data_IF_013301739260
#
_entry.id   IF_013301739260
#
_cell.length_a   1.000
_cell.length_b   1.000
_cell.length_c   1.000
_cell.angle_alpha   90.00
_cell.angle_beta   90.00
_cell.angle_gamma   90.00
#
_symmetry.space_group_name_H-M   'P 1'
#
loop_
_entity.id
_entity.type
_entity.pdbx_description
1 polymer ?
#
# COMPACT_ATOMS: atom_id res chain seq x y z
N UNK A 1 15.71 1.41 -9.46
CA UNK A 1 14.76 1.56 -8.23
C UNK A 1 14.58 0.47 -7.04
N UNK A 2 14.29 0.27 -6.19
CA UNK A 2 13.96 -0.80 -5.09
C UNK A 2 12.55 -1.86 -5.69
N UNK A 3 12.79 -2.31 -6.41
CA UNK A 3 11.57 -3.35 -6.80
C UNK A 3 10.25 -3.82 -4.72
N UNK A 4 9.43 -2.84 -5.35
CA UNK A 4 8.62 -2.55 -4.05
C UNK A 4 7.38 -3.28 -4.72
N UNK A 5 7.16 -4.53 -3.77
CA UNK A 5 5.64 -5.20 -4.10
C UNK A 5 4.40 -4.26 -3.54
N UNK A 6 3.80 -4.17 -4.81
CA UNK A 6 2.48 -3.82 -4.68
C UNK A 6 0.79 -4.35 -4.76
N UNK A 7 0.25 -4.25 -4.10
CA UNK A 7 -0.72 -4.45 -3.92
C UNK A 7 -2.38 -3.42 -3.78
N UNK A 8 -2.86 -3.68 -5.21
CA UNK A 8 -3.79 -2.04 -5.15
C UNK A 8 -5.35 -2.82 -5.57
N UNK A 9 -6.28 -2.59 -4.58
CA UNK A 9 -7.41 -2.60 -4.09
C UNK A 9 -8.52 -2.16 -4.67
N UNK A 10 -9.59 -2.02 -4.97
CA UNK A 10 -10.70 -1.25 -5.80
C UNK A 10 -11.51 -1.48 -5.14
N UNK A 11 -12.74 -0.82 -4.70
CA UNK A 11 -14.16 -1.28 -4.38
C UNK A 11 -14.39 -1.69 -2.97
N UNK A 12 -13.51 -1.93 -2.02
CA UNK A 12 -13.10 -2.62 -0.89
C UNK A 12 -13.62 -1.93 0.19
N UNK A 13 -14.32 -2.78 1.09
CA UNK A 13 -15.23 -1.69 2.43
C UNK A 13 -13.43 -2.42 3.35
N UNK A 14 -13.95 -1.02 4.46
CA UNK A 14 -12.61 -1.09 5.59
C UNK A 14 -11.95 -2.41 5.91
N UNK A 15 -13.39 -3.39 6.62
CA UNK A 15 -13.07 -4.42 7.10
C UNK A 15 -12.33 -5.58 5.81
N UNK A 16 -12.46 -5.45 4.78
CA UNK A 16 -12.00 -6.41 3.27
C UNK A 16 -10.43 -5.99 3.59
N UNK A 17 -10.11 -4.79 3.17
CA UNK A 17 -9.14 -4.20 3.01
C UNK A 17 -8.38 -4.82 4.36
N UNK A 18 -8.28 -4.56 5.85
CA UNK A 18 -7.77 -5.07 6.59
C UNK A 18 -7.09 -6.61 6.69
N UNK A 19 -8.50 -7.46 6.26
CA UNK A 19 -8.58 -8.66 6.23
C UNK A 19 -7.43 -9.28 4.91
N UNK A 20 -7.49 -8.03 3.97
CA UNK A 20 -6.84 -8.64 2.77
C UNK A 20 -4.88 -8.37 3.41
N UNK A 21 -5.08 -7.11 3.92
CA UNK A 21 -3.61 -6.38 3.99
C UNK A 21 -2.93 -8.10 5.42
N UNK A 22 -3.64 -8.75 6.35
CA UNK A 22 -3.37 -9.53 6.97
C UNK A 22 -3.04 -10.64 6.49
N UNK A 23 -4.12 -11.23 5.39
CA UNK A 23 -3.24 -12.27 4.93
C UNK A 23 -2.21 -12.23 3.63
N UNK A 24 -2.19 -11.49 3.43
CA UNK A 24 -0.92 -10.89 2.36
C UNK A 24 0.49 -11.07 3.35
N UNK A 25 0.41 -10.07 4.32
CA UNK A 25 1.21 -9.74 5.58
C UNK A 25 1.87 -11.13 6.17
N UNK A 26 0.99 -12.02 6.32
CA UNK A 26 1.39 -13.55 6.76
C UNK A 26 2.02 -13.79 5.89
N UNK A 27 1.24 -13.98 4.77
CA UNK A 27 2.06 -14.62 3.60
C UNK A 27 3.73 -14.39 2.98
N UNK A 28 3.42 -13.28 3.59
CA UNK A 28 5.18 -12.07 3.00
C UNK A 28 6.08 -12.30 4.10
N UNK A 29 5.83 -12.35 5.59
CA UNK A 29 6.67 -12.65 6.43
C UNK A 29 8.35 -13.01 6.25
N UNK A 30 8.97 -12.20 6.39
CA UNK A 30 10.35 -12.37 6.39
C UNK A 30 10.95 -12.56 4.35
N UNK A 31 10.03 -12.17 3.20
CA UNK A 31 9.60 -11.87 2.15
C UNK A 31 10.09 -10.71 1.87
N UNK A 32 10.50 -9.24 2.76
CA UNK A 32 10.34 -8.46 2.25
C UNK A 32 9.22 -7.72 1.96
N UNK A 33 9.18 -6.11 2.17
CA UNK A 33 7.79 -5.59 2.02
C UNK A 33 7.49 -5.27 0.98
N UNK A 34 5.86 -5.20 1.20
CA UNK A 34 4.59 -4.92 0.56
C UNK A 34 3.71 -3.40 0.88
N UNK A 35 3.68 -2.35 0.01
CA UNK A 35 2.91 -1.53 -0.31
C UNK A 35 1.77 -1.82 -0.57
N UNK A 36 0.62 -1.23 -0.06
CA UNK A 36 -0.74 -1.22 -0.35
C UNK A 36 -1.37 0.16 -0.84
N UNK A 37 -2.34 -0.15 -1.54
CA UNK A 37 -3.24 1.02 -2.51
C UNK A 37 -4.21 0.91 -2.45
N UNK A 38 -5.55 1.77 -2.17
CA UNK A 38 -6.77 1.36 -2.28
C UNK A 38 -7.05 2.82 -3.35
N UNK A 39 -7.60 2.36 -4.50
CA UNK A 39 -7.67 2.84 -5.62
C UNK A 39 -8.74 3.63 -5.30
N UNK A 40 -8.67 5.18 -5.86
CA UNK A 40 -10.01 6.15 -5.82
C UNK A 40 -10.58 6.68 -7.11
N UNK A 41 -11.22 7.39 -7.82
CA UNK A 41 -11.45 8.06 -8.85
C UNK A 41 -10.40 8.13 -9.70
N UNK A 42 -9.66 9.13 -9.11
CA UNK A 42 -8.69 9.86 -9.95
C UNK A 42 -7.65 8.36 -10.34
N UNK A 43 -7.25 7.71 -9.35
CA UNK A 43 -6.11 6.66 -9.83
C UNK A 43 -6.71 5.60 -10.92
N UNK A 44 -7.75 5.30 -11.18
CA UNK A 44 -8.34 4.32 -11.68
C UNK A 44 -8.12 5.02 -13.39
N UNK A 45 -8.10 6.16 -13.55
CA UNK A 45 -7.65 6.84 -15.07
C UNK A 45 -6.02 7.00 -15.65
N UNK A 46 -5.37 6.32 -14.12
CA UNK A 46 -4.03 6.60 -14.34
C UNK A 46 -3.08 5.81 -15.22
N UNK A 47 -2.29 5.73 -15.52
CA UNK A 47 -1.31 4.56 -15.97
C UNK A 47 -0.70 3.66 -14.90
N UNK A 48 -1.32 2.36 -14.88
CA UNK A 48 -1.21 1.62 -13.85
C UNK A 48 0.79 1.65 -13.50
N UNK A 49 1.34 2.29 -14.26
CA UNK A 49 3.04 2.17 -13.88
C UNK A 49 2.89 3.41 -13.02
N UNK A 50 2.38 4.38 -13.06
CA UNK A 50 2.12 5.77 -12.48
C UNK A 50 2.13 5.78 -11.08
N UNK A 51 0.93 4.71 -10.94
CA UNK A 51 0.10 4.37 -9.67
C UNK A 51 1.17 3.55 -8.94
N UNK A 52 1.40 2.70 -9.63
CA UNK A 52 2.99 1.81 -8.92
C UNK A 52 4.04 2.58 -8.66
N UNK A 53 4.57 3.33 -9.43
CA UNK A 53 5.48 4.10 -8.89
C UNK A 53 4.99 5.46 -7.40
N UNK A 54 3.93 5.93 -7.57
CA UNK A 54 3.32 6.93 -6.40
C UNK A 54 2.99 5.84 -5.35
N UNK A 55 2.73 4.73 -5.22
CA UNK A 55 2.15 3.55 -4.39
C UNK A 55 3.82 3.25 -3.47
N UNK A 56 4.71 3.01 -4.20
CA UNK A 56 6.44 2.93 -4.03
C UNK A 56 6.97 3.85 -3.12
N UNK A 57 6.87 5.14 -3.83
CA UNK A 57 7.17 6.41 -3.16
C UNK A 57 6.37 6.59 -1.92
N UNK A 58 5.09 6.24 -1.58
CA UNK A 58 4.54 6.74 -0.52
C UNK A 58 5.16 5.89 0.84
N UNK A 59 4.94 4.31 0.52
CA UNK A 59 5.35 3.59 1.33
C UNK A 59 6.81 3.63 1.61
N UNK A 60 8.49 4.15 0.51
CA UNK A 60 9.08 4.97 1.10
C UNK A 60 9.24 5.79 2.00
N UNK A 61 8.44 7.00 2.04
CA UNK A 61 8.01 8.26 2.63
C UNK A 61 7.60 7.57 3.98
N UNK A 62 6.91 7.07 3.83
CA UNK A 62 5.86 6.85 5.18
C UNK A 62 7.07 6.29 6.52
N UNK A 63 7.68 5.01 5.74
CA UNK A 63 8.57 4.29 6.26
C UNK A 63 9.72 5.26 6.68
N UNK A 64 10.62 6.33 5.97
CA UNK A 64 11.21 7.29 6.85
C UNK A 64 10.65 8.35 7.52
N UNK A 65 8.90 8.58 7.57
CA UNK A 65 8.59 9.52 8.14
C UNK A 65 7.40 8.69 8.84
N UNK A 66 7.88 7.80 10.16
CA UNK A 66 6.38 7.02 10.78
C UNK A 66 5.43 7.90 11.28
N UNK A 67 4.30 7.99 11.51
CA UNK A 67 3.24 8.98 11.74
C UNK A 67 3.03 8.98 13.37
N UNK A 68 3.86 9.93 14.19
CA UNK A 68 3.48 10.49 15.16
C UNK A 68 1.93 9.76 15.37
N UNK A 69 1.78 8.88 16.76
CA UNK A 69 1.22 8.47 17.54
C UNK A 69 0.51 9.61 18.44
N UNK A 70 0.00 10.25 17.99
CA UNK A 70 -0.26 11.23 19.35
C UNK A 70 -1.41 10.43 19.94
N UNK A 71 -0.99 10.14 21.28
CA UNK A 71 -1.90 9.47 22.31
C UNK A 71 -2.93 10.69 22.60
N UNK A 72 -4.11 10.92 21.77
CA UNK A 72 -5.36 11.17 22.85
C UNK A 72 -6.41 10.11 23.39
#
# INVERSE_FOLDING_TARGET
>A
MKETKVVIMHNFEREEIYNVMRAVKAVMEGKGEVAFAVTTENSLTMKLGEVVSEVASDHAYMKANPPQKNND
#
